data_IF_640168608364
#
_entry.id   IF_640168608364
#
_cell.length_a   1.000
_cell.length_b   1.000
_cell.length_c   1.000
_cell.angle_alpha   90.00
_cell.angle_beta   90.00
_cell.angle_gamma   90.00
#
_symmetry.space_group_name_H-M   'P 1'
#
loop_
_entity.id
_entity.type
_entity.pdbx_description
1 polymer ?
#
# COMPACT_ATOMS: atom_id res chain seq x y z
N UNK A 1 -1.41 9.67 -6.43
CA UNK A 1 -2.59 9.83 -5.32
C UNK A 1 -3.47 8.65 -5.82
N UNK A 2 -3.67 7.92 -4.79
CA UNK A 2 -5.08 7.11 -4.62
C UNK A 2 -6.45 7.81 -4.57
N UNK A 3 -7.21 7.62 -5.81
CA UNK A 3 -8.37 8.01 -5.56
C UNK A 3 -9.93 7.47 -5.08
N UNK A 4 -9.28 6.09 -4.25
CA UNK A 4 -9.92 4.93 -3.66
C UNK A 4 -10.37 4.90 -2.54
N UNK A 5 -11.79 5.21 -2.23
CA UNK A 5 -12.37 4.81 -0.64
C UNK A 5 -11.97 3.48 -0.10
N UNK A 6 -11.30 2.64 -0.89
CA UNK A 6 -10.65 1.19 -0.26
C UNK A 6 -9.69 1.03 -0.01
N UNK A 7 -8.56 1.76 -0.36
CA UNK A 7 -7.41 2.26 -0.04
C UNK A 7 -6.94 1.74 1.49
N UNK A 8 -6.48 0.30 1.52
CA UNK A 8 -6.52 -0.05 3.12
C UNK A 8 -5.28 -0.06 3.21
N UNK A 9 -4.05 0.19 4.54
CA UNK A 9 -3.23 0.12 4.72
C UNK A 9 -3.04 -0.72 5.65
N UNK A 10 -2.11 -2.11 5.13
CA UNK A 10 -1.76 -2.91 6.29
C UNK A 10 -0.29 -3.19 6.77
N UNK A 11 -0.43 -3.29 8.50
CA UNK A 11 0.91 -3.47 8.96
C UNK A 11 1.72 -4.18 8.61
N UNK A 12 2.76 -3.93 7.76
CA UNK A 12 4.32 -4.79 7.60
C UNK A 12 4.55 -5.87 9.17
N UNK A 13 4.41 -6.97 9.31
CA UNK A 13 4.70 -8.09 10.24
C UNK A 13 5.97 -7.87 10.27
N UNK A 14 6.98 -7.80 9.44
CA UNK A 14 8.70 -7.79 9.34
C UNK A 14 9.24 -5.86 10.07
N UNK A 15 7.87 -5.38 10.61
CA UNK A 15 8.64 -3.86 10.72
C UNK A 15 9.86 -4.40 12.11
N UNK A 16 10.66 -3.08 11.63
CA UNK A 16 11.93 -3.12 13.02
C UNK A 16 11.95 -1.87 13.91
N UNK A 17 11.80 -2.15 15.26
CA UNK A 17 10.70 -1.06 16.58
C UNK A 17 11.69 -0.06 15.82
N UNK A 18 10.63 1.01 15.54
CA UNK A 18 11.49 2.08 15.24
C UNK A 18 10.75 3.28 13.97
N UNK A 19 10.56 2.22 12.66
CA UNK A 19 10.27 2.42 11.49
C UNK A 19 8.53 2.45 11.11
N UNK A 20 7.53 2.27 11.18
CA UNK A 20 6.17 2.12 10.60
C UNK A 20 6.57 1.48 9.53
N UNK A 21 5.88 0.14 9.29
CA UNK A 21 5.67 0.10 7.49
C UNK A 21 4.24 -0.70 7.33
N UNK A 22 3.92 0.53 6.66
CA UNK A 22 2.75 0.30 5.62
C UNK A 22 2.61 -0.40 4.55
N UNK A 23 1.92 -1.42 3.97
CA UNK A 23 1.01 -1.51 2.74
C UNK A 23 0.33 -1.34 2.13
N UNK A 24 0.72 -0.21 1.44
CA UNK A 24 -1.16 0.42 0.78
C UNK A 24 -1.70 0.19 -0.43
N UNK A 25 -2.59 -0.79 -0.20
CA UNK A 25 -3.17 -1.13 -1.93
C UNK A 25 -4.53 -0.21 -2.21
N UNK A 26 -4.49 0.50 -3.27
CA UNK A 26 -5.46 1.06 -3.70
C UNK A 26 -5.48 1.33 -5.70
N UNK A 27 -6.84 1.97 -5.52
CA UNK A 27 -6.65 1.94 -7.19
C UNK A 27 -6.26 3.66 -7.48
N UNK A 28 -5.28 3.20 -9.05
CA UNK A 28 -4.93 4.88 -9.58
C UNK A 28 -5.77 5.28 -10.64
N UNK A 29 -5.41 6.86 -10.37
CA UNK A 29 -6.35 7.35 -11.58
C UNK A 29 -6.78 6.64 -12.73
N UNK A 30 -6.09 5.68 -13.32
CA UNK A 30 -6.00 5.05 -14.42
C UNK A 30 -6.51 3.68 -14.63
N UNK A 31 -7.53 3.61 -13.13
CA UNK A 31 -8.45 2.34 -12.88
C UNK A 31 -7.26 0.75 -12.53
N UNK A 32 -5.99 0.97 -12.42
CA UNK A 32 -5.10 -0.11 -11.97
C UNK A 32 -5.35 0.06 -10.48
N UNK A 33 -5.28 -1.07 -10.68
CA UNK A 33 -4.97 -1.63 -8.49
C UNK A 33 -3.38 -1.58 -8.44
N UNK A 34 -3.09 -0.89 -7.25
CA UNK A 34 -1.36 -0.45 -7.26
C UNK A 34 -0.98 -1.24 -5.52
N UNK A 35 0.51 -1.68 -5.86
CA UNK A 35 0.17 -2.29 -3.80
C UNK A 35 1.61 -1.42 -3.83
N UNK A 36 1.35 -0.40 -3.08
CA UNK A 36 2.81 0.46 -2.55
C UNK A 36 3.36 0.39 -1.02
N UNK A 37 4.80 -0.12 -1.04
CA UNK A 37 4.80 -0.22 0.55
C UNK A 37 5.89 1.13 0.93
N UNK A 38 5.15 1.54 2.06
CA UNK A 38 5.86 2.60 2.46
C UNK A 38 6.31 2.52 4.00
N UNK A 39 7.30 3.54 4.70
CA UNK A 39 7.83 3.67 6.13
C UNK A 39 7.61 5.19 5.90
N UNK A 40 7.12 5.13 7.18
CA UNK A 40 6.71 6.54 7.89
C UNK A 40 8.18 6.45 9.01
N UNK A 41 8.81 7.15 9.39
CA UNK A 41 9.80 7.81 10.37
C UNK A 41 9.27 9.05 10.67
N UNK A 42 9.24 10.02 11.71
CA UNK A 42 9.20 11.47 12.17
C UNK A 42 8.52 11.54 11.69
N UNK A 43 7.42 11.87 11.13
CA UNK A 43 6.19 12.55 10.12
C UNK A 43 6.91 12.43 8.59
N UNK A 44 7.40 11.78 8.30
CA UNK A 44 8.34 11.62 6.73
C UNK A 44 7.41 10.16 6.20
N UNK A 45 6.76 10.39 5.23
CA UNK A 45 6.63 8.95 4.93
C UNK A 45 7.08 8.55 3.38
N UNK A 46 8.15 7.39 3.22
CA UNK A 46 9.15 7.46 2.18
C UNK A 46 7.74 5.86 1.55
N UNK A 47 7.69 5.94 0.22
CA UNK A 47 7.91 5.12 -0.62
C UNK A 47 8.94 4.28 -1.37
N UNK A 48 8.99 3.11 -0.87
CA UNK A 48 9.96 2.29 -0.89
C UNK A 48 9.89 0.85 -2.02
N UNK A 49 8.50 0.48 -2.37
CA UNK A 49 8.36 -0.01 -3.81
C UNK A 49 6.78 0.26 -3.82
N UNK A 50 6.40 0.40 -5.40
CA UNK A 50 5.16 0.37 -5.44
C UNK A 50 5.16 -0.48 -6.66
N UNK A 51 4.24 -1.67 -7.33
CA UNK A 51 3.62 -2.26 -8.05
C UNK A 51 2.30 -2.38 -8.22
N UNK A 52 1.96 -2.93 -9.61
CA UNK A 52 0.54 -3.62 -9.68
C UNK A 52 0.44 -4.60 -9.17
N UNK A 53 -0.98 -4.63 -9.00
CA UNK A 53 -1.42 -5.44 -7.59
C UNK A 53 -1.56 -6.77 -8.63
N UNK A 54 -1.13 -8.20 -8.20
CA UNK A 54 -1.34 -9.22 -8.63
C UNK A 54 -2.86 -9.37 -8.67
N UNK A 55 -3.29 -10.52 -9.69
CA UNK A 55 -4.71 -11.28 -9.63
C UNK A 55 -5.37 -11.38 -8.50
N UNK A 56 -4.37 -12.25 -7.58
CA UNK A 56 -4.72 -13.18 -6.29
C UNK A 56 -4.60 -11.56 -5.21
N UNK A 57 -3.83 -10.37 -5.62
CA UNK A 57 -4.78 -9.03 -4.43
C UNK A 57 -5.77 -8.43 -4.82
N UNK A 58 -5.93 -8.46 -6.26
CA UNK A 58 -7.04 -7.59 -6.83
C UNK A 58 -8.45 -8.09 -6.04
N UNK A 59 -8.44 -9.51 -6.21
CA UNK A 59 -9.79 -10.83 -6.12
C UNK A 59 -9.44 -10.33 -4.55
N UNK A 60 -8.92 -9.81 -3.80
CA UNK A 60 -9.00 -9.89 -2.21
C UNK A 60 -9.21 -8.58 -2.09
N UNK A 61 -9.41 -7.38 -2.63
CA UNK A 61 -9.59 -6.04 -2.21
C UNK A 61 -11.24 -5.88 -2.96
N UNK A 62 -11.52 -6.51 -4.07
CA UNK A 62 -13.16 -6.60 -4.29
C UNK A 62 -13.43 -7.35 -3.93
N UNK A 63 -13.32 -8.44 -2.96
CA UNK A 63 -14.47 -9.79 -2.19
C UNK A 63 -14.60 -9.22 -0.77
#
# INVERSE_FOLDING_TARGET
MFYDPLSATFDDPDHSIGEYRGITIGLSSRARLLVASHAERGGNLRIINARPATAQERKKHEG
#
